data_IF_407460829032
#
_entry.id   IF_407460829032
#
_cell.length_a   1.000
_cell.length_b   1.000
_cell.length_c   1.000
_cell.angle_alpha   90.00
_cell.angle_beta   90.00
_cell.angle_gamma   90.00
#
_symmetry.space_group_name_H-M   'P 1'
#
loop_
_entity.id
_entity.type
_entity.pdbx_description
1 polymer ?
#
# COMPACT_ATOMS: atom_id res chain seq x y z
N UNK A 1 13.96 -19.35 -11.76
CA UNK A 1 12.66 -19.57 -12.62
C UNK A 1 12.65 -19.06 -13.93
N UNK A 2 12.58 -19.44 -15.04
CA UNK A 2 12.31 -18.34 -16.14
C UNK A 2 10.95 -17.93 -16.24
N UNK A 3 10.38 -17.02 -15.54
CA UNK A 3 9.09 -16.12 -15.22
C UNK A 3 9.23 -14.95 -16.45
N UNK A 4 9.90 -14.62 -16.90
CA UNK A 4 10.24 -13.75 -18.39
C UNK A 4 8.85 -13.62 -19.13
N UNK A 5 8.01 -14.89 -19.27
CA UNK A 5 7.14 -14.98 -20.19
C UNK A 5 5.95 -14.28 -19.54
N UNK A 6 5.53 -14.67 -18.15
CA UNK A 6 4.20 -14.51 -17.18
C UNK A 6 4.88 -13.10 -16.80
N UNK A 7 5.80 -12.36 -16.82
CA UNK A 7 6.06 -11.37 -15.75
C UNK A 7 6.01 -10.16 -16.80
N UNK A 8 6.22 -10.70 -18.38
CA UNK A 8 6.01 -9.26 -19.71
C UNK A 8 5.24 -8.48 -19.87
N UNK A 9 3.46 -9.12 -19.73
CA UNK A 9 2.62 -8.52 -19.48
C UNK A 9 2.38 -7.43 -18.58
N UNK A 10 3.26 -7.77 -17.15
CA UNK A 10 3.20 -7.03 -16.23
C UNK A 10 4.35 -6.07 -15.97
N UNK A 11 5.34 -6.16 -16.59
CA UNK A 11 6.48 -5.53 -17.03
C UNK A 11 5.74 -4.32 -17.47
N UNK A 12 4.50 -4.57 -18.88
CA UNK A 12 4.56 -3.84 -20.21
C UNK A 12 3.54 -2.83 -19.03
N UNK A 13 2.43 -3.19 -18.24
CA UNK A 13 1.62 -2.34 -17.60
C UNK A 13 2.45 -1.79 -16.35
N UNK A 14 3.53 -2.29 -15.87
CA UNK A 14 4.52 -1.46 -14.97
C UNK A 14 4.79 -0.18 -15.72
N UNK A 15 5.53 -0.06 -16.66
CA UNK A 15 6.29 0.36 -17.92
C UNK A 15 5.14 1.27 -18.54
N UNK A 16 3.73 0.48 -19.06
CA UNK A 16 2.64 1.60 -19.71
C UNK A 16 2.54 2.88 -18.44
N UNK A 17 2.61 2.29 -17.02
CA UNK A 17 1.79 3.06 -15.95
C UNK A 17 3.14 4.14 -15.69
N UNK A 18 4.22 3.64 -15.73
CA UNK A 18 6.05 4.65 -15.61
C UNK A 18 5.77 5.54 -16.67
N UNK A 19 5.74 5.21 -17.81
CA UNK A 19 5.65 5.75 -18.97
C UNK A 19 3.88 6.42 -18.95
N UNK A 20 3.35 6.46 -18.66
CA UNK A 20 1.96 7.47 -18.20
C UNK A 20 2.67 8.50 -17.27
N UNK A 21 3.48 8.50 -16.61
CA UNK A 21 3.85 9.03 -15.66
C UNK A 21 5.03 10.01 -15.94
N UNK A 22 6.04 9.31 -16.88
CA UNK A 22 6.93 9.84 -18.11
C UNK A 22 6.68 11.15 -18.96
N UNK A 23 5.41 10.96 -19.20
CA UNK A 23 4.89 11.73 -20.55
C UNK A 23 4.75 13.16 -20.77
N UNK A 24 5.00 13.73 -19.09
CA UNK A 24 5.00 15.32 -19.11
C UNK A 24 6.60 15.45 -18.42
N UNK A 25 7.65 15.57 -19.07
CA UNK A 25 8.92 16.21 -19.38
C UNK A 25 10.04 15.99 -17.70
N UNK A 26 10.34 15.03 -17.91
CA UNK A 26 11.53 14.66 -16.74
C UNK A 26 12.61 14.04 -16.99
N UNK A 27 13.90 14.73 -17.47
CA UNK A 27 14.94 13.69 -17.30
C UNK A 27 15.00 13.85 -15.24
N UNK A 28 15.17 12.65 -15.25
CA UNK A 28 15.65 12.61 -13.85
C UNK A 28 14.64 12.77 -12.58
N UNK A 29 13.25 12.53 -13.13
CA UNK A 29 12.17 12.74 -11.65
C UNK A 29 12.16 11.13 -10.62
N UNK A 30 13.60 11.32 -10.44
CA UNK A 30 13.19 10.78 -8.82
C UNK A 30 12.25 11.28 -8.14
N UNK A 31 10.66 10.70 -8.24
CA UNK A 31 9.84 11.31 -6.73
C UNK A 31 9.88 11.41 -5.58
N UNK A 32 10.38 10.21 -5.62
CA UNK A 32 10.43 9.88 -3.90
C UNK A 32 11.62 10.68 -3.19
N UNK A 33 12.80 11.70 -4.07
CA UNK A 33 13.28 12.88 -3.97
C UNK A 33 12.83 13.67 -3.20
N UNK A 34 11.27 14.25 -3.96
CA UNK A 34 10.81 15.51 -3.43
C UNK A 34 9.63 14.42 -2.64
N UNK A 35 9.37 13.59 -2.15
CA UNK A 35 8.17 13.46 -0.87
C UNK A 35 9.36 13.17 -0.45
N UNK A 36 10.97 12.78 0.23
CA UNK A 36 11.53 12.78 1.38
C UNK A 36 11.93 14.06 1.50
N UNK A 37 12.20 15.43 0.72
CA UNK A 37 12.31 17.00 0.64
C UNK A 37 10.93 17.54 1.60
N UNK A 38 9.91 16.97 0.89
CA UNK A 38 8.40 17.36 1.90
C UNK A 38 8.23 16.82 3.17
N UNK A 39 8.52 15.48 3.34
CA UNK A 39 8.94 14.78 4.84
C UNK A 39 10.06 15.76 6.11
N UNK A 40 11.05 16.02 5.13
CA UNK A 40 12.20 16.42 6.21
C UNK A 40 12.25 18.28 6.43
N UNK A 41 11.17 18.62 5.37
CA UNK A 41 10.71 20.31 5.34
C UNK A 41 9.43 19.70 6.70
N UNK A 42 8.63 19.42 6.49
CA UNK A 42 7.90 18.60 7.76
C UNK A 42 8.31 18.95 8.94
N UNK A 43 9.44 17.82 8.94
CA UNK A 43 10.29 17.36 10.33
C UNK A 43 11.03 18.67 10.99
N UNK A 44 11.35 19.93 9.95
CA UNK A 44 12.20 20.47 10.98
C UNK A 44 11.70 21.67 10.81
N UNK A 45 10.91 22.13 10.07
CA UNK A 45 10.20 23.69 9.66
C UNK A 45 8.35 23.39 10.61
N UNK A 46 7.88 22.13 10.30
CA UNK A 46 6.29 22.15 10.84
C UNK A 46 6.33 22.10 12.24
N UNK A 47 5.12 22.05 13.24
CA UNK A 47 4.94 21.70 14.67
C UNK A 47 4.44 20.39 14.08
N UNK A 48 4.84 19.98 13.68
CA UNK A 48 4.05 17.90 13.74
C UNK A 48 5.57 17.26 14.81
N UNK A 49 4.53 16.84 15.73
CA UNK A 49 4.66 15.62 16.76
C UNK A 49 5.18 14.19 15.97
N UNK A 50 4.47 14.29 15.20
CA UNK A 50 4.48 13.13 14.53
C UNK A 50 4.09 12.58 13.01
N UNK A 51 4.85 11.96 12.12
CA UNK A 51 4.62 12.35 10.97
C UNK A 51 4.87 10.38 10.11
N UNK A 52 3.66 10.32 9.13
CA UNK A 52 3.82 8.93 9.00
C UNK A 52 3.21 9.56 7.48
N UNK A 53 3.87 8.28 6.77
CA UNK A 53 3.93 8.14 4.78
C UNK A 53 3.05 6.87 5.07
N UNK A 54 2.03 7.14 4.08
CA UNK A 54 1.36 6.25 3.07
C UNK A 54 1.07 5.99 1.73
N UNK A 55 0.87 4.89 1.50
CA UNK A 55 0.82 4.78 -0.14
C UNK A 55 0.17 3.74 -0.70
N UNK A 56 -0.19 3.48 -2.10
CA UNK A 56 -0.92 2.21 -2.19
C UNK A 56 -0.04 1.73 -4.21
N UNK A 57 0.20 0.77 -4.08
CA UNK A 57 1.30 0.10 -5.76
C UNK A 57 2.30 1.24 -5.25
N UNK A 58 2.45 1.79 -6.82
CA UNK A 58 3.34 2.84 -7.05
C UNK A 58 3.70 3.61 -5.52
N UNK A 59 3.02 4.48 -5.05
CA UNK A 59 2.79 5.19 -4.66
C UNK A 59 3.46 4.53 -3.28
N UNK A 60 3.00 3.56 -2.79
CA UNK A 60 3.72 2.39 -1.31
C UNK A 60 4.81 2.37 -1.79
N UNK A 61 5.32 2.22 -2.41
CA UNK A 61 6.97 2.25 -3.00
C UNK A 61 7.86 3.35 -2.60
N UNK A 62 7.17 4.53 -3.29
CA UNK A 62 7.70 5.88 -3.11
C UNK A 62 7.41 5.87 -1.39
N UNK A 63 6.36 5.79 -0.97
CA UNK A 63 6.30 6.26 0.60
C UNK A 63 6.92 5.15 1.70
N UNK A 64 7.76 3.86 1.16
CA UNK A 64 8.57 3.31 1.44
C UNK A 64 9.82 3.51 1.46
N UNK A 65 10.23 3.80 0.60
CA UNK A 65 11.65 4.36 0.06
C UNK A 65 12.03 6.38 0.95
N UNK A 66 10.57 6.61 0.44
CA UNK A 66 10.56 8.17 1.65
C UNK A 66 10.96 7.56 3.29
N UNK A 67 10.09 6.89 3.87
CA UNK A 67 9.71 6.75 5.14
C UNK A 67 11.46 6.22 5.87
N UNK A 68 11.87 5.24 4.71
CA UNK A 68 13.19 5.01 5.33
C UNK A 68 14.41 5.77 4.86
N UNK A 69 14.59 6.70 4.08
CA UNK A 69 15.38 8.13 4.05
C UNK A 69 15.17 8.94 4.86
N UNK A 70 13.53 9.27 5.10
CA UNK A 70 13.61 10.46 5.94
C UNK A 70 13.62 10.08 7.96
N UNK A 71 13.61 8.95 7.66
CA UNK A 71 13.60 7.75 9.43
C UNK A 71 12.33 8.13 9.88
N UNK A 72 11.11 8.19 9.35
CA UNK A 72 10.13 8.07 9.83
C UNK A 72 9.11 7.02 9.53
N UNK A 73 8.13 6.80 10.25
CA UNK A 73 7.13 5.63 9.60
C UNK A 73 6.01 5.28 8.68
N UNK A 74 6.20 4.45 8.02
CA UNK A 74 6.09 4.37 6.36
C UNK A 74 5.05 3.06 6.15
N UNK A 75 3.77 2.68 5.79
CA UNK A 75 3.24 2.06 5.36
C UNK A 75 2.79 1.71 4.06
N UNK A 76 3.37 0.66 3.39
CA UNK A 76 2.82 0.69 2.11
C UNK A 76 1.79 -0.51 1.89
N UNK A 77 0.70 -0.37 1.12
CA UNK A 77 -0.03 -1.44 0.31
C UNK A 77 0.00 -1.54 -0.56
N UNK A 78 -0.04 -2.85 -1.21
CA UNK A 78 0.05 -3.24 -2.41
C UNK A 78 1.25 -3.01 -3.36
N UNK A 79 2.66 -2.87 -1.98
CA UNK A 79 3.65 -1.97 -2.84
C UNK A 79 4.70 -2.82 -3.17
N UNK A 80 5.64 -2.47 -4.34
CA UNK A 80 6.93 -3.33 -4.72
C UNK A 80 7.78 -3.16 -3.70
N UNK A 81 8.37 -3.98 -3.01
CA UNK A 81 9.29 -4.72 -2.23
C UNK A 81 10.43 -3.89 -2.84
N UNK A 82 11.22 -3.11 -1.75
CA UNK A 82 12.14 -1.96 -2.08
C UNK A 82 13.69 -2.81 -1.76
N UNK A 83 13.73 -3.89 -1.08
CA UNK A 83 15.60 -4.72 -0.57
C UNK A 83 16.18 -4.23 -1.59
N UNK A 84 15.97 -5.57 -3.07
CA UNK A 84 16.80 -5.34 -3.95
C UNK A 84 16.86 -4.02 -5.03
N UNK A 85 15.55 -3.00 -4.64
CA UNK A 85 16.32 -1.44 -5.46
C UNK A 85 17.06 -0.86 -4.18
N UNK A 86 17.14 -1.35 -2.96
CA UNK A 86 17.47 0.28 -2.09
C UNK A 86 18.83 0.73 -2.07
N UNK A 87 19.94 -0.24 -3.47
CA UNK A 87 21.24 0.69 -3.49
C UNK A 87 21.26 1.54 -4.73
N UNK A 88 20.27 1.45 -5.13
CA UNK A 88 19.82 2.42 -6.75
C UNK A 88 19.17 3.92 -6.03
N UNK A 89 18.66 4.32 -5.10
CA UNK A 89 18.09 5.47 -4.67
C UNK A 89 19.55 6.49 -3.67
N UNK A 90 18.96 7.32 -4.08
CA UNK A 90 19.80 8.65 -3.38
C UNK A 90 19.24 9.04 -2.48
N UNK A 91 19.96 9.42 -0.93
CA UNK A 91 21.23 8.87 -0.89
C UNK A 91 20.32 7.45 -0.28
N UNK A 92 21.60 6.44 -0.90
CA UNK A 92 21.71 4.83 -0.48
C UNK A 92 20.56 4.39 0.92
N UNK A 93 19.74 3.43 0.16
CA UNK A 93 19.20 2.88 1.57
C UNK A 93 20.03 1.87 2.19
N UNK A 94 19.51 1.43 3.66
CA UNK A 94 20.75 0.09 4.19
C UNK A 94 19.15 -0.30 4.59
N UNK A 95 19.58 -2.15 4.62
CA UNK A 95 18.79 -2.49 5.24
C UNK A 95 18.15 -2.63 6.44
N UNK A 96 18.44 -1.72 7.31
CA UNK A 96 18.11 -1.64 8.69
C UNK A 96 17.07 -0.31 8.95
N UNK A 97 17.73 0.13 7.78
CA UNK A 97 16.48 1.53 7.58
C UNK A 97 14.92 1.18 7.20
N UNK A 98 14.89 0.46 6.06
CA UNK A 98 13.88 -0.82 5.46
C UNK A 98 13.13 -1.83 6.70
N UNK A 99 13.85 -1.72 7.41
CA UNK A 99 13.10 -2.73 8.57
C UNK A 99 13.22 -1.92 9.53
N UNK A 100 13.20 -0.88 10.22
CA UNK A 100 12.88 -0.11 11.01
C UNK A 100 11.88 1.02 11.04
N UNK A 101 11.60 1.49 9.84
CA UNK A 101 10.63 2.72 9.02
C UNK A 101 9.51 1.96 8.39
N UNK A 102 9.50 1.21 7.57
CA UNK A 102 8.66 0.28 6.82
C UNK A 102 7.89 -1.17 7.03
N UNK A 103 6.96 -0.85 6.70
CA UNK A 103 5.74 -1.80 6.87
C UNK A 103 4.76 -2.01 5.83
N UNK A 104 5.27 -3.14 4.84
CA UNK A 104 4.24 -3.32 3.28
C UNK A 104 2.96 -4.57 3.87
N UNK A 105 1.73 -4.25 3.35
CA UNK A 105 0.70 -5.20 3.31
C UNK A 105 0.51 -5.17 2.06
N UNK A 106 0.42 -6.71 2.12
CA UNK A 106 0.51 -7.71 0.80
C UNK A 106 -0.66 -8.58 0.86
N UNK A 107 -1.56 -7.93 -0.36
CA UNK A 107 -2.59 -9.02 -0.44
C UNK A 107 -2.40 -9.97 -1.17
N UNK A 108 -3.01 -11.26 -1.15
CA UNK A 108 -2.91 -12.83 -1.77
C UNK A 108 -3.34 -12.58 -3.25
N UNK A 109 -2.29 -12.64 -4.07
CA UNK A 109 -2.79 -13.02 -5.08
C UNK A 109 -2.28 -11.78 -6.07
N UNK A 110 -2.22 -10.78 -5.10
CA UNK A 110 -1.76 -9.43 -5.75
C UNK A 110 0.40 -9.93 -6.18
N UNK A 111 0.44 -9.19 -7.09
CA UNK A 111 1.51 -9.22 -7.76
C UNK A 111 2.56 -8.30 -7.50
N UNK A 112 2.09 -6.89 -7.54
CA UNK A 112 3.00 -5.96 -6.97
C UNK A 112 3.62 -6.45 -5.89
N UNK A 113 3.29 -6.21 -4.74
CA UNK A 113 4.29 -7.03 -3.64
C UNK A 113 5.07 -8.13 -3.85
N UNK A 114 5.07 -8.85 -5.16
CA UNK A 114 5.72 -9.74 -5.39
C UNK A 114 7.39 -9.29 -6.06
N UNK A 115 7.44 -8.18 -6.44
CA UNK A 115 7.78 -7.82 -7.33
C UNK A 115 9.44 -6.78 -6.43
N UNK A 116 10.25 -8.01 -6.22
CA UNK A 116 11.70 -7.37 -5.87
C UNK A 116 11.46 -8.30 -4.21
N UNK A 117 12.71 -8.04 -3.47
CA UNK A 117 12.59 -9.15 -2.16
C UNK A 117 11.95 -8.11 -1.14
N UNK A 118 10.95 -8.78 -0.54
CA UNK A 118 10.26 -7.96 0.84
C UNK A 118 11.46 -7.67 2.02
N UNK A 119 11.19 -6.51 2.60
CA UNK A 119 11.53 -6.70 4.38
C UNK A 119 10.86 -7.39 4.97
N UNK A 120 12.19 -7.57 6.33
CA UNK A 120 11.20 -7.80 7.39
C UNK A 120 9.59 -8.29 7.59
N UNK A 121 9.40 -6.79 7.64
CA UNK A 121 8.04 -6.39 7.66
C UNK A 121 7.10 -5.95 6.81
N UNK A 122 6.81 -7.40 6.29
CA UNK A 122 5.47 -7.53 5.29
C UNK A 122 4.65 -8.12 5.81
N UNK A 123 3.21 -8.14 6.02
CA UNK A 123 2.30 -8.43 6.00
C UNK A 123 1.39 -9.12 5.14
N UNK A 124 0.84 -10.24 5.02
CA UNK A 124 -0.24 -11.43 3.79
C UNK A 124 -1.24 -10.82 4.38
N UNK A 125 -1.83 -10.33 3.74
CA UNK A 125 -3.69 -10.47 4.16
C UNK A 125 -4.83 -10.97 2.98
N UNK A 126 -5.52 -11.68 3.40
CA UNK A 126 -6.18 -12.28 2.16
C UNK A 126 -7.10 -11.68 1.44
N UNK A 127 -6.62 -12.73 0.37
CA UNK A 127 -7.85 -12.10 -1.11
C UNK A 127 -9.11 -13.25 -1.64
N UNK A 128 -9.73 -13.03 -1.30
CA UNK A 128 -10.91 -14.13 -2.19
C UNK A 128 -10.88 -14.05 -3.44
N UNK A 129 -10.32 -13.11 -4.21
CA UNK A 129 -10.70 -13.01 -5.72
C UNK A 129 -9.65 -13.58 -6.46
N UNK A 130 -10.02 -14.13 -7.61
CA UNK A 130 -9.40 -14.69 -8.75
C UNK A 130 -8.56 -14.27 -9.69
N UNK A 131 -8.63 -12.59 -9.47
CA UNK A 131 -8.45 -11.77 -10.39
C UNK A 131 -6.89 -11.17 -9.33
N UNK A 132 -5.91 -10.90 -9.94
CA UNK A 132 -4.66 -9.96 -9.52
C UNK A 132 -4.71 -8.90 -9.74
N UNK A 133 -6.03 -8.23 -10.31
CA UNK A 133 -5.99 -6.43 -10.28
C UNK A 133 -6.97 -6.50 -9.31
N UNK A 134 -7.99 -7.03 -8.92
CA UNK A 134 -9.19 -6.75 -8.16
C UNK A 134 -8.23 -7.64 -6.31
N UNK A 135 -7.26 -8.44 -6.15
CA UNK A 135 -6.42 -8.11 -5.25
C UNK A 135 -5.76 -6.84 -4.77
N UNK A 136 -4.98 -5.75 -6.12
CA UNK A 136 -4.32 -4.81 -6.41
C UNK A 136 -5.14 -4.15 -5.79
N UNK A 137 -6.85 -4.06 -5.53
CA UNK A 137 -7.72 -3.07 -5.41
C UNK A 137 -7.39 -2.70 -3.80
N UNK A 138 -6.98 -1.52 -3.33
CA UNK A 138 -6.73 -0.80 -2.58
C UNK A 138 -7.99 -0.72 -1.02
N UNK A 139 -9.56 -0.33 -2.31
CA UNK A 139 -10.78 -0.58 -1.19
C UNK A 139 -10.80 -2.25 -0.55
N UNK A 140 -10.22 -3.14 -1.71
CA UNK A 140 -10.58 -4.77 -1.33
C UNK A 140 -9.54 -4.76 -0.35
N UNK A 141 -8.59 -4.39 0.23
CA UNK A 141 -7.32 -4.73 0.86
C UNK A 141 -7.74 -3.99 2.10
N UNK A 142 -8.15 -3.07 2.02
CA UNK A 142 -8.94 -2.30 3.46
C UNK A 142 -10.18 -2.89 4.02
N UNK A 143 -10.84 -3.44 3.29
CA UNK A 143 -12.41 -3.74 3.33
C UNK A 143 -11.35 -5.88 3.97
N UNK A 144 -10.39 -5.87 3.45
CA UNK A 144 -10.17 -7.39 4.25
C UNK A 144 -9.82 -7.00 5.58
N UNK A 145 -9.01 -6.07 5.45
CA UNK A 145 -8.62 -5.35 7.54
C UNK A 145 -9.41 -5.07 8.25
N UNK A 146 -10.61 -4.26 7.83
CA UNK A 146 -11.63 -4.06 8.47
C UNK A 146 -12.69 -5.55 8.80
N UNK A 147 -13.24 -6.17 8.05
CA UNK A 147 -13.46 -7.40 8.00
C UNK A 147 -12.74 -8.06 9.21
N UNK A 148 -10.90 -8.33 9.32
CA UNK A 148 -10.65 -9.21 9.67
C UNK A 148 -10.65 -8.68 11.36
N UNK A 149 -9.68 -7.61 11.50
CA UNK A 149 -9.52 -6.56 12.12
C UNK A 149 -10.37 -5.48 12.74
N UNK A 150 -11.35 -5.21 12.06
CA UNK A 150 -12.19 -4.01 12.46
C UNK A 150 -13.41 -4.04 13.88
N UNK A 151 -13.54 -2.88 13.68
CA UNK A 151 -14.62 -3.04 15.27
C UNK A 151 -15.90 -2.06 15.25
N UNK A 152 -17.15 -2.42 15.74
CA UNK A 152 -18.44 -1.82 15.87
C UNK A 152 -18.28 -0.44 15.45
N UNK A 153 -17.15 0.13 16.89
CA UNK A 153 -17.59 1.50 17.16
C UNK A 153 -16.24 2.13 16.71
N UNK A 154 -15.02 1.91 16.52
CA UNK A 154 -14.05 2.53 16.05
C UNK A 154 -13.11 2.02 14.61
N UNK A 155 -13.71 1.27 14.21
CA UNK A 155 -13.27 0.66 13.06
C UNK A 155 -14.66 0.13 12.37
N UNK A 156 -15.89 0.54 11.51
CA UNK A 156 -16.85 0.22 11.45
C UNK A 156 -16.49 -0.65 9.75
N UNK A 157 -17.14 -1.66 9.82
CA UNK A 157 -16.52 -2.24 7.95
C UNK A 157 -17.92 -1.24 7.74
N UNK A 158 -17.54 -0.89 6.12
CA UNK A 158 -17.87 0.09 5.29
C UNK A 158 -18.83 -1.00 4.38
N UNK A 159 -19.60 0.06 3.97
CA UNK A 159 -21.23 -0.90 3.05
C UNK A 159 -20.63 -1.24 1.83
N UNK A 160 -19.22 -0.50 1.25
CA UNK A 160 -18.80 -0.90 -0.55
C UNK A 160 -18.12 -2.86 0.08
N UNK A 161 -17.76 -2.57 1.03
CA UNK A 161 -17.36 -3.91 1.71
C UNK A 161 -18.02 -5.30 1.58
N UNK A 162 -19.20 -5.04 1.71
CA UNK A 162 -20.14 -5.66 1.06
C UNK A 162 -20.72 -5.74 -0.30
N UNK A 163 -21.30 -4.46 -0.69
CA UNK A 163 -21.86 -4.18 -2.09
C UNK A 163 -20.86 -4.23 -3.05
N UNK A 164 -19.76 -3.94 -3.21
CA UNK A 164 -18.81 -3.89 -3.96
C UNK A 164 -17.72 -4.95 -4.25
N UNK A 165 -17.06 -5.69 -2.96
CA UNK A 165 -16.11 -6.57 -2.73
C UNK A 165 -16.78 -8.12 -2.15
N UNK A 166 -18.52 -8.36 -2.18
CA UNK A 166 -18.69 -8.82 -1.26
C UNK A 166 -17.82 -9.81 -0.10
N UNK A 167 -17.93 -8.84 0.89
CA UNK A 167 -17.28 -9.36 1.98
C UNK A 167 -18.81 -9.49 2.58
N UNK A 168 -18.87 -10.41 3.77
CA UNK A 168 -19.97 -10.63 4.76
C UNK A 168 -20.54 -9.91 5.26
N UNK A 169 -21.51 -8.97 5.86
CA UNK A 169 -21.92 -8.13 6.38
C UNK A 169 -21.65 -8.74 8.14
N UNK A 170 -21.09 -7.10 8.79
CA UNK A 170 -20.79 -7.34 10.02
C UNK A 170 -22.58 -7.79 10.72
N UNK A 171 -22.10 -8.52 11.55
CA UNK A 171 -23.16 -9.47 12.43
C UNK A 171 -23.76 -7.65 13.73
N UNK A 172 -24.51 -7.56 13.90
CA UNK A 172 -25.08 -6.29 14.40
C UNK A 172 -24.90 -6.72 16.15
N UNK A 173 -24.57 -5.87 17.14
CA UNK A 173 -23.81 -6.29 18.12
C UNK A 173 -25.23 -5.84 19.06
N UNK A 174 -25.92 -7.02 19.26
CA UNK A 174 -26.75 -6.73 20.77
C UNK A 174 -27.91 -5.40 20.65
N UNK A 175 -28.31 -4.89 21.59
CA UNK A 175 -29.17 -3.77 21.60
C UNK A 175 -29.00 -2.58 20.27
N UNK A 176 -28.31 -2.86 19.16
CA UNK A 176 -28.12 -2.06 18.01
C UNK A 176 -29.89 -1.33 17.75
N UNK A 177 -29.83 -0.19 17.18
CA UNK A 177 -31.39 0.23 17.22
C UNK A 177 -31.57 -0.18 15.07
N UNK A 178 -30.50 -0.42 14.33
CA UNK A 178 -30.44 -0.41 13.31
C UNK A 178 -29.23 -2.01 12.95
N UNK A 179 -29.38 -2.27 11.97
CA UNK A 179 -28.90 -3.60 10.80
C UNK A 179 -27.69 -2.77 10.09
N UNK A 180 -27.18 -3.76 9.51
CA UNK A 180 -26.00 -3.37 8.76
C UNK A 180 -26.72 -2.86 6.81
N UNK A 181 -28.00 -3.41 6.92
CA UNK A 181 -28.81 -3.30 5.71
C UNK A 181 -29.16 -1.98 6.11
N UNK A 182 -30.27 -1.56 7.39
CA UNK A 182 -30.80 -0.40 7.49
C UNK A 182 -29.54 0.61 7.43
N UNK A 183 -28.83 0.60 7.94
CA UNK A 183 -26.94 1.59 8.21
C UNK A 183 -26.79 2.02 6.28
N UNK A 184 -26.60 0.84 5.69
CA UNK A 184 -26.22 0.88 4.21
C UNK A 184 -27.50 1.59 3.37
N UNK A 185 -28.89 1.65 3.54
CA UNK A 185 -29.87 1.35 2.93
C UNK A 185 -29.96 0.84 1.54
N UNK A 186 -29.63 -0.87 1.94
CA UNK A 186 -29.00 -1.51 1.37
C UNK A 186 -30.37 -2.60 1.62
#
# INVERSE_FOLDING_TARGET
LPLGKVLNPLLRVLIGAMTGLEKGSMKEAAYYKETTAFVNYLKVGGNFTNIAITGHSLGGGLALITGAQSHIKAVGLSAPNTVLGRSTVDPEITLEELERYTFNIAPDRDIFPMIGDPSRFTENIACNSQNFFSCHDAGRSLCEMLYSCGGLVMRPVFCECFSMFGYPAPETPGNGTFTFSEACNI
#
